data_IF_513777140870
#
_entry.id   IF_513777140870
#
_cell.length_a   1.000
_cell.length_b   1.000
_cell.length_c   1.000
_cell.angle_alpha   90.00
_cell.angle_beta   90.00
_cell.angle_gamma   90.00
#
_symmetry.space_group_name_H-M   'P 1'
#
loop_
_entity.id
_entity.type
_entity.pdbx_description
1 polymer ?
#
# COMPACT_ATOMS: atom_id res chain seq x y z
N UNK A 1 -2.03 5.88 13.71
CA UNK A 1 -0.57 5.03 12.55
C UNK A 1 -1.87 4.58 11.57
N UNK A 2 -1.72 4.84 10.38
CA UNK A 2 -2.51 4.50 9.11
C UNK A 2 -2.57 2.86 9.58
N UNK A 3 -3.80 2.33 8.55
CA UNK A 3 -3.86 1.29 8.10
C UNK A 3 -3.37 0.87 6.70
N UNK A 4 -2.94 -0.45 6.21
CA UNK A 4 -2.74 -0.43 5.22
C UNK A 4 -3.32 -2.09 4.93
N UNK A 5 -4.03 -2.36 3.28
CA UNK A 5 -4.08 -3.80 3.06
C UNK A 5 -4.17 -3.90 1.38
N UNK A 6 -4.22 -5.35 1.05
CA UNK A 6 -4.11 -5.16 -0.38
C UNK A 6 -4.55 -6.93 -0.69
N UNK A 7 -5.51 -7.06 -1.87
CA UNK A 7 -5.70 -8.59 -2.61
C UNK A 7 -5.66 -8.36 -3.34
N UNK A 8 -4.47 -9.39 -4.01
CA UNK A 8 -3.87 -9.76 -5.43
C UNK A 8 -4.46 -10.90 -5.43
N UNK A 9 -4.92 -11.19 -7.29
CA UNK A 9 -5.39 -12.24 -7.92
C UNK A 9 -6.63 -13.04 -6.99
N UNK A 10 -7.72 -12.31 -6.29
CA UNK A 10 -8.54 -12.79 -5.50
C UNK A 10 -9.55 -14.12 -6.05
N UNK A 11 -9.52 -13.85 -7.56
CA UNK A 11 -9.78 -15.10 -8.34
C UNK A 11 -11.92 -14.74 -8.16
N UNK A 12 -12.26 -13.97 -7.71
CA UNK A 12 -13.91 -13.69 -7.72
C UNK A 12 -14.30 -12.34 -8.27
N UNK A 13 -15.48 -12.07 -8.59
CA UNK A 13 -15.91 -10.49 -9.18
C UNK A 13 -14.69 -9.49 -8.33
N UNK A 14 -14.66 -8.46 -9.26
CA UNK A 14 -14.45 -7.57 -8.17
C UNK A 14 -15.30 -6.52 -7.15
N UNK A 15 -16.64 -7.00 -7.63
CA UNK A 15 -17.25 -6.51 -6.33
C UNK A 15 -17.23 -7.08 -5.10
N UNK A 16 -17.04 -9.07 -5.12
CA UNK A 16 -16.88 -9.85 -4.09
C UNK A 16 -15.35 -9.22 -3.51
N UNK A 17 -14.15 -8.63 -4.04
CA UNK A 17 -13.24 -8.44 -4.11
C UNK A 17 -13.47 -6.92 -2.82
N UNK A 18 -13.65 -6.14 -3.59
CA UNK A 18 -13.95 -4.84 -3.03
C UNK A 18 -15.25 -4.60 -1.68
N UNK A 19 -15.87 -5.86 -1.75
CA UNK A 19 -16.53 -6.12 -0.01
C UNK A 19 -15.68 -6.83 1.10
N UNK A 20 -14.64 -7.61 0.46
CA UNK A 20 -13.77 -7.82 1.20
C UNK A 20 -12.75 -6.76 1.52
N UNK A 21 -12.63 -6.11 1.27
CA UNK A 21 -11.29 -4.74 1.17
C UNK A 21 -12.41 -3.69 2.13
N UNK A 22 -13.31 -3.88 2.30
CA UNK A 22 -14.29 -3.09 3.08
C UNK A 22 -14.37 -3.20 4.43
N UNK A 23 -14.39 -4.93 4.44
CA UNK A 23 -14.72 -5.36 5.48
C UNK A 23 -12.57 -5.37 6.46
N UNK A 24 -11.69 -5.61 5.35
CA UNK A 24 -10.57 -5.67 6.04
C UNK A 24 -10.24 -4.34 6.54
N UNK A 25 -10.61 -2.74 5.96
CA UNK A 25 -10.33 -1.76 6.11
C UNK A 25 -11.09 -1.39 7.40
N UNK A 26 -12.78 -2.11 7.65
CA UNK A 26 -13.01 -1.58 8.82
C UNK A 26 -12.69 -2.00 10.24
N UNK A 27 -11.74 -3.42 9.95
CA UNK A 27 -11.16 -3.48 11.46
C UNK A 27 -9.63 -2.70 11.51
N UNK A 28 -9.78 -1.77 10.71
CA UNK A 28 -8.01 -0.83 10.97
C UNK A 28 -8.55 -0.05 11.21
N UNK A 29 -9.85 0.62 11.41
CA UNK A 29 -10.32 1.81 11.73
C UNK A 29 -9.70 2.35 13.14
N UNK A 30 -9.43 2.12 13.95
CA UNK A 30 -8.99 1.89 15.24
C UNK A 30 -7.33 2.70 15.57
N UNK A 31 -6.51 2.32 13.66
CA UNK A 31 -5.16 2.58 13.27
C UNK A 31 -5.67 4.35 12.54
N UNK A 32 -6.46 4.42 11.80
CA UNK A 32 -6.83 5.44 11.42
C UNK A 32 -8.24 5.76 10.78
N UNK A 33 -8.72 6.59 12.04
CA UNK A 33 -10.34 7.01 11.70
C UNK A 33 -10.65 8.10 11.15
N UNK A 34 -9.94 8.96 10.81
CA UNK A 34 -10.19 10.13 9.81
C UNK A 34 -10.82 9.83 8.14
N UNK A 35 -9.92 9.25 7.55
CA UNK A 35 -10.26 8.90 6.29
C UNK A 35 -9.71 7.75 5.61
N UNK A 36 -10.00 7.44 4.45
CA UNK A 36 -10.18 5.89 4.43
C UNK A 36 -10.56 5.74 2.75
N UNK A 37 -9.61 4.99 1.67
CA UNK A 37 -9.54 4.63 0.71
C UNK A 37 -9.58 3.58 0.51
N UNK A 38 -10.08 3.46 -1.03
CA UNK A 38 -10.00 2.08 -1.90
C UNK A 38 -10.04 2.19 -3.41
N UNK A 39 -8.43 1.58 -4.06
CA UNK A 39 -8.35 1.09 -5.21
C UNK A 39 -8.53 0.07 -5.97
N UNK A 40 -9.01 -0.06 -7.25
CA UNK A 40 -9.01 -1.29 -7.90
C UNK A 40 -8.23 -1.51 -9.27
N UNK A 41 -7.29 -2.36 -9.56
CA UNK A 41 -6.66 -2.07 -10.38
C UNK A 41 -7.42 -2.23 -12.09
N UNK A 42 -7.45 -1.79 -13.33
CA UNK A 42 -7.86 -1.66 -14.18
C UNK A 42 -8.62 -2.80 -14.68
N UNK A 43 -7.87 -4.21 -14.56
CA UNK A 43 -7.64 -5.38 -15.24
C UNK A 43 -8.69 -6.42 -13.46
N UNK A 44 -8.97 -5.31 -12.39
CA UNK A 44 -9.29 -6.18 -11.09
C UNK A 44 -8.58 -6.74 -10.39
N UNK A 45 -7.56 -7.56 -11.20
CA UNK A 45 -6.14 -8.63 -10.61
C UNK A 45 -5.89 -8.20 -9.05
N UNK A 46 -6.17 -6.41 -8.81
CA UNK A 46 -5.73 -5.84 -7.12
C UNK A 46 -6.30 -4.71 -6.75
N UNK A 47 -6.86 -5.04 -5.41
CA UNK A 47 -7.57 -4.10 -4.56
C UNK A 47 -6.46 -3.46 -3.40
N UNK A 48 -6.36 -2.53 -3.72
CA UNK A 48 -5.72 -1.86 -2.39
C UNK A 48 -6.31 -0.87 -1.51
N UNK A 49 -6.59 -1.11 -0.02
CA UNK A 49 -6.79 -0.14 0.66
C UNK A 49 -6.22 0.36 1.49
N UNK A 50 -6.32 1.79 2.23
CA UNK A 50 -6.07 2.23 3.24
C UNK A 50 -6.71 2.67 4.00
N UNK A 51 -6.30 3.20 5.32
CA UNK A 51 -7.02 3.74 6.89
C UNK A 51 -6.28 4.93 6.83
N UNK A 52 -6.95 6.36 7.17
CA UNK A 52 -5.28 7.28 7.08
C UNK A 52 -5.98 7.93 9.18
N UNK A 53 -4.79 8.01 9.37
CA UNK A 53 -4.55 8.97 10.08
C UNK A 53 -4.00 10.22 9.84
N UNK A 54 -4.30 11.28 9.50
CA UNK A 54 -4.22 12.75 8.72
C UNK A 54 -3.17 13.54 10.19
N UNK A 55 -1.54 13.33 9.93
CA UNK A 55 -0.46 14.46 10.75
C UNK A 55 0.39 14.99 10.06
N UNK A 56 0.40 14.38 8.40
CA UNK A 56 1.19 14.98 8.29
C UNK A 56 1.01 15.82 6.81
N UNK A 57 -0.13 15.98 5.99
CA UNK A 57 -0.71 16.43 5.52
C UNK A 57 -2.33 16.36 5.34
N UNK A 58 -3.07 17.10 5.45
CA UNK A 58 -4.21 17.49 5.77
C UNK A 58 -5.61 17.46 4.81
N UNK A 59 -4.77 17.57 3.49
CA UNK A 59 -5.51 18.04 2.23
C UNK A 59 -5.73 16.95 1.86
N UNK A 60 -6.75 16.56 0.90
CA UNK A 60 -7.26 15.24 -0.48
C UNK A 60 -5.94 15.02 -1.03
N UNK A 61 -5.10 16.04 -1.23
CA UNK A 61 -3.58 15.37 -1.41
C UNK A 61 -3.09 14.37 -1.20
N UNK A 62 -2.96 14.03 0.48
CA UNK A 62 -2.46 12.96 1.32
C UNK A 62 -3.25 11.68 1.01
N UNK A 63 -4.22 11.83 0.31
CA UNK A 63 -5.27 11.01 0.74
C UNK A 63 -4.82 9.35 -0.09
N UNK A 64 -5.56 8.44 -0.01
CA UNK A 64 -3.89 7.10 -0.55
C UNK A 64 -5.97 5.80 -0.99
N UNK A 65 -5.42 4.89 -1.46
CA UNK A 65 -4.45 4.97 -2.23
C UNK A 65 -3.83 6.19 -3.23
N UNK A 66 -2.39 6.21 -3.41
CA UNK A 66 -2.09 7.19 -3.91
C UNK A 66 -1.49 6.82 -5.46
N UNK A 67 -1.51 7.71 -6.22
CA UNK A 67 -1.03 7.46 -7.50
C UNK A 67 0.16 7.94 -8.08
N UNK A 68 1.71 8.41 -8.63
CA UNK A 68 2.00 8.72 -9.32
C UNK A 68 1.58 9.37 -10.49
N UNK A 69 3.14 10.73 -10.54
CA UNK A 69 1.86 11.66 -11.69
C UNK A 69 1.78 10.91 -13.02
N UNK A 70 2.64 9.90 -13.72
CA UNK A 70 2.63 9.42 -14.88
C UNK A 70 1.16 7.90 -14.23
N UNK A 71 1.07 8.09 -12.72
CA UNK A 71 0.23 6.78 -12.92
C UNK A 71 0.52 5.15 -13.00
N UNK A 72 1.52 5.46 -13.44
CA UNK A 72 2.34 3.76 -13.15
C UNK A 72 2.70 2.83 -12.03
N UNK A 73 2.33 3.93 -10.84
CA UNK A 73 2.49 3.54 -9.76
C UNK A 73 1.03 3.47 -9.12
N UNK A 74 0.78 2.57 -8.09
CA UNK A 74 -0.11 3.04 -7.09
C UNK A 74 0.35 2.68 -5.94
N UNK A 75 0.25 3.35 -4.44
CA UNK A 75 0.30 3.08 -3.33
C UNK A 75 -0.21 2.85 -2.39
N UNK A 76 -0.21 1.83 -1.12
CA UNK A 76 -0.77 2.60 0.34
C UNK A 76 0.22 2.07 1.13
N UNK A 77 0.35 3.03 2.06
CA UNK A 77 1.45 3.42 2.64
C UNK A 77 1.26 3.70 4.26
N UNK A 78 2.12 3.07 4.92
CA UNK A 78 1.91 3.69 6.33
C UNK A 78 3.27 3.22 6.78
N UNK A 79 3.42 4.95 7.10
CA UNK A 79 5.07 5.55 8.01
C UNK A 79 5.41 6.95 7.90
N UNK A 80 7.03 7.58 7.46
CA UNK A 80 7.13 8.17 7.78
C UNK A 80 8.51 8.50 7.33
N UNK A 81 8.96 9.05 6.39
CA UNK A 81 9.89 9.31 5.64
C UNK A 81 10.85 10.69 6.07
N UNK A 82 11.34 10.67 7.23
CA UNK A 82 12.35 11.58 8.22
C UNK A 82 13.07 12.50 7.05
N UNK A 83 13.28 11.83 5.92
CA UNK A 83 14.35 12.78 4.89
C UNK A 83 13.67 12.97 3.82
N UNK A 84 12.55 12.97 3.62
CA UNK A 84 11.75 13.27 2.37
C UNK A 84 11.86 14.73 1.71
N UNK A 85 12.42 15.72 2.66
CA UNK A 85 12.56 17.00 2.53
C UNK A 85 14.21 17.34 1.17
N UNK A 86 15.45 16.35 1.72
CA UNK A 86 16.15 15.91 1.07
C UNK A 86 15.71 15.54 -0.46
N UNK A 87 15.15 14.43 -0.76
CA UNK A 87 14.69 13.35 -1.76
C UNK A 87 13.81 14.43 -2.44
N UNK A 88 13.24 15.49 -1.78
CA UNK A 88 11.96 16.42 -2.62
C UNK A 88 12.78 17.35 -3.10
N UNK A 89 14.07 18.07 -2.88
CA UNK A 89 14.64 18.74 -3.09
C UNK A 89 15.94 18.41 -4.10
N UNK A 90 16.19 17.02 -4.17
CA UNK A 90 17.09 16.61 -5.27
C UNK A 90 16.22 16.12 -6.33
N UNK A 91 14.42 15.60 -6.61
CA UNK A 91 13.62 15.45 -7.81
C UNK A 91 13.84 16.46 -8.30
N UNK A 92 13.61 18.33 -7.65
CA UNK A 92 13.30 19.50 -8.01
C UNK A 92 14.48 19.83 -9.10
N UNK A 93 15.87 19.64 -8.27
CA UNK A 93 17.06 20.03 -9.01
C UNK A 93 17.40 18.92 -10.03
N UNK A 94 17.33 17.80 -10.57
CA UNK A 94 17.33 16.92 -11.43
C UNK A 94 16.44 17.04 -12.34
N UNK A 95 15.16 18.06 -12.41
CA UNK A 95 14.04 18.28 -13.33
C UNK A 95 13.28 17.20 -13.57
N UNK A 96 13.34 15.96 -12.98
CA UNK A 96 12.25 14.69 -13.07
C UNK A 96 10.85 15.28 -12.13
N UNK A 97 11.01 15.95 -11.18
CA UNK A 97 9.09 16.76 -10.96
C UNK A 97 9.37 18.10 -10.49
N UNK A 98 8.61 18.73 -11.64
CA UNK A 98 8.04 20.14 -12.07
C UNK A 98 7.87 21.28 -10.58
N UNK A 99 7.00 20.22 -10.02
CA UNK A 99 6.47 20.44 -8.78
C UNK A 99 5.29 19.14 -7.87
N UNK A 100 5.14 19.30 -6.95
CA UNK A 100 4.41 18.37 -6.29
C UNK A 100 3.16 19.13 -6.00
N UNK A 101 1.79 17.87 -6.04
CA UNK A 101 0.53 18.56 -5.21
C UNK A 101 -0.08 18.84 -4.17
N UNK A 102 1.18 18.09 -3.00
CA UNK A 102 0.91 17.88 -1.56
C UNK A 102 1.99 18.47 -0.95
N UNK A 103 2.14 18.38 0.31
CA UNK A 103 3.32 18.21 1.09
C UNK A 103 4.05 16.53 1.56
N UNK A 104 2.84 15.58 1.24
CA UNK A 104 3.16 14.26 1.82
C UNK A 104 4.82 13.63 1.45
N UNK A 105 5.24 13.24 2.56
CA UNK A 105 6.50 12.05 2.19
C UNK A 105 5.98 10.89 1.25
N UNK A 106 4.42 10.82 1.39
CA UNK A 106 4.11 9.65 -0.19
C UNK A 106 4.47 10.31 -1.27
N UNK A 107 3.90 10.84 -1.71
CA UNK A 107 4.10 11.70 -3.15
C UNK A 107 5.96 11.77 -3.37
N UNK A 108 6.55 12.20 -2.79
CA UNK A 108 8.08 12.06 -2.76
C UNK A 108 8.49 10.91 -2.91
N UNK A 109 7.69 9.82 -2.21
CA UNK A 109 8.13 8.72 -2.21
C UNK A 109 8.09 7.81 -3.64
N UNK A 110 6.75 7.80 -3.98
CA UNK A 110 6.29 7.60 -5.30
C UNK A 110 7.28 7.84 -6.50
N UNK A 111 7.08 9.73 -6.47
CA UNK A 111 8.15 10.09 -7.48
C UNK A 111 9.63 9.60 -7.87
N UNK A 112 10.05 9.66 -7.04
CA UNK A 112 11.40 8.98 -6.48
C UNK A 112 11.55 7.80 -7.00
N UNK A 113 10.38 6.82 -6.53
CA UNK A 113 10.77 5.30 -7.27
C UNK A 113 10.04 5.56 -8.60
N UNK A 114 9.22 6.24 -9.23
CA UNK A 114 9.42 6.44 -11.05
C UNK A 114 10.66 6.80 -11.45
N UNK A 115 11.52 7.50 -11.12
CA UNK A 115 13.26 8.62 -11.32
C UNK A 115 14.03 7.43 -10.85
N UNK A 116 14.04 7.01 -9.70
CA UNK A 116 15.48 6.94 -9.56
C UNK A 116 15.38 4.87 -9.29
N UNK A 117 13.88 4.38 -9.11
CA UNK A 117 14.00 3.21 -9.07
C UNK A 117 13.62 2.84 -7.64
N UNK A 118 12.46 1.59 -7.22
CA UNK A 118 12.66 1.16 -6.20
C UNK A 118 13.93 1.00 -5.23
N UNK A 119 14.67 0.07 -5.60
CA UNK A 119 15.61 -0.31 -4.57
C UNK A 119 17.26 0.69 -4.45
N UNK A 120 16.95 2.28 -5.22
CA UNK A 120 17.77 2.87 -5.23
C UNK A 120 17.00 3.98 -4.09
N UNK A 121 15.69 4.38 -4.38
CA UNK A 121 14.86 5.36 -3.40
C UNK A 121 14.78 4.77 -2.12
N UNK A 122 14.80 3.46 -1.86
CA UNK A 122 14.84 2.54 -0.39
C UNK A 122 16.55 3.00 0.24
N UNK A 123 17.45 3.14 -0.18
CA UNK A 123 18.81 3.67 -0.13
C UNK A 123 18.82 4.56 0.80
N UNK A 124 18.09 5.56 -0.17
CA UNK A 124 18.21 6.90 0.36
C UNK A 124 17.17 7.37 1.63
N UNK A 125 16.48 6.42 2.00
CA UNK A 125 15.08 6.46 3.01
C UNK A 125 15.84 6.87 4.28
N UNK A 126 15.61 7.28 5.09
CA UNK A 126 15.51 6.93 6.32
C UNK A 126 13.99 7.39 7.23
N UNK A 127 13.41 6.00 7.94
CA UNK A 127 12.30 6.52 8.31
C UNK A 127 11.98 5.33 8.96
N UNK A 128 10.42 4.99 8.65
CA UNK A 128 10.10 4.24 9.89
C UNK A 128 8.63 3.69 8.63
N UNK A 129 8.47 2.76 8.49
CA UNK A 129 7.09 2.43 7.12
C UNK A 129 7.20 1.10 6.61
N UNK A 130 6.00 0.63 6.40
CA UNK A 130 5.31 -0.51 5.33
C UNK A 130 4.45 -0.03 4.04
N UNK A 131 4.81 -0.76 3.50
CA UNK A 131 3.65 -0.28 2.03
C UNK A 131 3.80 -1.19 1.02
N UNK A 132 2.67 -1.27 0.46
CA UNK A 132 2.40 -2.18 -0.88
C UNK A 132 2.23 -1.37 -2.01
N UNK A 133 2.90 -1.35 -2.72
CA UNK A 133 3.74 -0.60 -4.48
C UNK A 133 2.74 -1.47 -5.33
N UNK A 134 2.13 -1.05 -6.53
CA UNK A 134 1.48 -2.02 -7.04
C UNK A 134 2.56 -1.17 -8.36
N UNK A 135 3.03 -1.72 -9.61
CA UNK A 135 3.75 -1.09 -10.87
C UNK A 135 2.67 -1.87 -12.32
N UNK A 136 1.94 -0.99 -12.51
CA UNK A 136 0.39 -0.96 -13.73
C UNK A 136 1.41 -1.20 -15.00
N UNK A 137 2.34 -1.47 -15.01
CA UNK A 137 3.25 -1.28 -16.46
C UNK A 137 3.53 -2.46 -16.42
N UNK A 138 4.33 -3.20 -15.02
CA UNK A 138 5.01 -4.56 -14.73
C UNK A 138 4.54 -5.39 -14.22
N UNK A 139 2.75 -5.37 -13.99
CA UNK A 139 1.87 -6.41 -13.10
C UNK A 139 2.32 -6.60 -12.12
N UNK A 140 3.25 -5.66 -11.31
CA UNK A 140 3.85 -6.73 -9.87
C UNK A 140 3.92 -5.60 -8.56
N UNK A 141 3.39 -6.28 -7.65
CA UNK A 141 3.10 -5.89 -6.30
C UNK A 141 4.67 -6.18 -5.83
N UNK A 142 5.17 -4.70 -4.92
CA UNK A 142 6.07 -5.00 -4.36
C UNK A 142 6.10 -4.24 -2.86
N UNK A 143 6.21 -5.17 -2.09
CA UNK A 143 6.12 -4.68 -0.33
C UNK A 143 7.52 -4.72 -0.02
N UNK A 144 7.03 -3.89 0.84
CA UNK A 144 8.33 -2.96 1.77
C UNK A 144 7.96 -2.68 3.22
N UNK A 145 9.02 -2.87 3.76
CA UNK A 145 9.30 -2.44 5.02
C UNK A 145 10.31 -1.68 5.68
N UNK A 146 10.41 -1.39 6.64
CA UNK A 146 11.77 -0.38 7.20
C UNK A 146 12.82 -1.35 8.19
N UNK A 147 13.82 -1.31 8.11
CA UNK A 147 15.34 -2.16 8.39
C UNK A 147 14.92 -2.77 9.98
N UNK A 148 13.88 -2.13 10.92
CA UNK A 148 13.57 -2.44 12.09
C UNK A 148 12.33 -2.71 12.36
N UNK A 149 11.64 -3.24 11.01
CA UNK A 149 10.50 -3.27 10.96
C UNK A 149 9.29 -2.82 11.94
N UNK A 150 9.76 -1.61 12.40
CA UNK A 150 8.75 -0.59 13.25
C UNK A 150 7.29 -0.82 12.83
N UNK A 151 7.46 -0.45 11.39
CA UNK A 151 5.73 -0.55 11.20
C UNK A 151 5.36 -1.93 10.73
N UNK A 152 4.08 -2.54 11.29
CA UNK A 152 3.63 -3.93 11.16
C UNK A 152 3.37 -4.09 9.56
N UNK A 153 3.78 -5.54 8.85
CA UNK A 153 2.93 -5.61 7.74
C UNK A 153 3.04 -7.50 7.76
N UNK A 154 1.67 -8.19 7.55
CA UNK A 154 1.44 -9.47 7.53
C UNK A 154 1.36 -9.21 6.17
N UNK A 155 1.55 -10.76 5.54
CA UNK A 155 1.26 -11.33 4.33
C UNK A 155 1.00 -12.91 3.97
N UNK A 156 0.44 -13.18 3.48
CA UNK A 156 0.54 -14.51 3.04
C UNK A 156 -0.03 -15.16 1.54
N UNK A 157 -0.65 -16.18 1.20
CA UNK A 157 -1.54 -16.74 0.54
C UNK A 157 -2.14 -17.78 1.07
N UNK A 158 -3.50 -17.04 0.46
CA UNK A 158 -5.00 -17.64 0.97
C UNK A 158 -5.17 -19.24 0.68
N UNK A 159 -5.80 -19.65 1.17
CA UNK A 159 -6.36 -21.30 1.10
C UNK A 159 -7.49 -20.95 0.57
N UNK A 160 -7.79 -21.56 -0.94
CA UNK A 160 -9.03 -21.97 -1.43
C UNK A 160 -9.68 -23.26 -1.96
N UNK A 161 -10.92 -23.57 -1.25
CA UNK A 161 -11.61 -24.70 -1.67
C UNK A 161 -11.33 -25.82 -0.88
N UNK A 162 -10.53 -25.75 -0.01
CA UNK A 162 -9.90 -26.97 1.17
C UNK A 162 -8.40 -27.16 0.55
N UNK A 163 -7.95 -26.51 -0.23
CA UNK A 163 -6.37 -26.65 -1.23
C UNK A 163 -5.96 -25.89 -0.62
N UNK A 164 -4.65 -26.71 0.12
CA UNK A 164 -3.07 -25.76 0.65
C UNK A 164 -2.43 -24.49 -0.24
N UNK A 165 -2.99 -23.27 0.26
CA UNK A 165 -1.99 -22.48 -0.40
C UNK A 165 -0.88 -22.30 -1.26
N UNK A 166 -0.58 -22.35 -2.17
CA UNK A 166 0.23 -22.13 -3.22
C UNK A 166 0.58 -20.71 -3.99
N UNK A 167 1.89 -20.12 -5.09
CA UNK A 167 2.08 -19.31 -5.72
C UNK A 167 0.72 -19.23 -6.57
N UNK A 168 -0.21 -19.69 -6.84
CA UNK A 168 -1.15 -19.67 -7.88
C UNK A 168 -2.29 -18.83 -7.02
N UNK A 169 -2.42 -18.93 -5.93
CA UNK A 169 -3.21 -19.09 -4.63
C UNK A 169 -3.05 -17.39 -4.62
N UNK A 170 -4.53 -16.61 -4.33
CA UNK A 170 -5.31 -15.23 -3.56
C UNK A 170 -3.89 -14.86 -3.09
N UNK A 171 -3.00 -13.53 -2.96
CA UNK A 171 -2.29 -12.83 -1.92
C UNK A 171 -3.22 -11.90 -1.20
N UNK A 172 -2.81 -11.53 -0.07
CA UNK A 172 -3.02 -10.77 0.81
C UNK A 172 -1.95 -10.43 1.71
N UNK A 173 -2.27 -9.12 1.68
CA UNK A 173 -1.47 -7.95 2.89
C UNK A 173 -2.03 -7.12 3.74
N UNK A 174 -1.53 -6.85 4.93
CA UNK A 174 -2.16 -5.87 5.73
C UNK A 174 -1.33 -5.56 7.03
N UNK A 175 -1.72 -4.61 7.36
CA UNK A 175 -0.94 -3.55 8.71
C UNK A 175 -1.80 -4.37 10.21
N UNK A 176 -2.67 -5.23 9.84
CA UNK A 176 -3.63 -5.93 11.22
C UNK A 176 -3.62 -6.95 11.03
N UNK A 177 -3.45 -8.40 11.05
CA UNK A 177 -4.03 -9.90 11.20
C UNK A 177 -5.18 -9.69 11.77
N UNK A 178 -5.94 -9.17 11.99
CA UNK A 178 -7.47 -9.24 12.01
C UNK A 178 -8.18 -8.66 10.99
N UNK A 179 -7.38 -7.72 9.91
CA UNK A 179 -8.12 -7.30 8.69
C UNK A 179 -8.10 -9.02 7.66
N UNK A 180 -6.72 -9.15 8.04
CA UNK A 180 -6.71 -10.57 6.83
C UNK A 180 -7.76 -11.72 7.40
N UNK A 181 -8.25 -11.65 8.26
CA UNK A 181 -9.08 -13.05 9.25
C UNK A 181 -10.27 -12.22 8.91
N UNK A 182 -10.98 -11.10 8.22
CA UNK A 182 -11.77 -10.59 8.01
C UNK A 182 -12.34 -10.74 6.41
N UNK A 183 -11.93 -11.30 5.86
CA UNK A 183 -12.18 -11.66 4.78
C UNK A 183 -12.69 -12.74 4.82
N UNK A 184 -13.75 -12.88 3.84
CA UNK A 184 -14.60 -13.97 3.77
C UNK A 184 -14.39 -15.27 3.06
N UNK A 185 -14.35 -16.19 4.31
CA UNK A 185 -13.95 -17.36 3.75
C UNK A 185 -12.38 -17.82 4.22
N UNK A 186 -11.81 -16.73 5.05
CA UNK A 186 -10.72 -17.32 5.34
C UNK A 186 -10.77 -18.36 6.41
N UNK A 187 -9.60 -19.02 5.81
CA UNK A 187 -9.46 -20.34 6.74
C UNK A 187 -8.34 -20.38 7.14
N UNK A 188 -7.73 -20.24 8.70
CA UNK A 188 -6.00 -20.45 8.82
C UNK A 188 -6.27 -21.27 10.26
N UNK A 189 -6.39 -22.63 9.58
CA UNK A 189 -6.55 -23.73 10.60
C UNK A 189 -4.78 -23.35 11.41
N UNK A 190 -4.96 -22.83 12.78
CA UNK A 190 -3.72 -23.49 13.92
C UNK A 190 -3.51 -24.00 14.19
N UNK A 191 -1.77 -25.01 13.77
CA UNK A 191 -1.19 -26.33 13.80
C UNK A 191 -0.88 -25.91 15.22
#
# INVERSE_FOLDING_TARGET
>A
MCGIAGLIHYGKTSEQALKNMDRMRARMVHRGPDDGGTWISPDGGVVLGHQRLSIVDLSECGAQPMHSHSGRYSIVYNGEIYNYGEIRDRLLADKSVTEFRGTSDTEVLLEAFEYYGIKETLTLCRGMFAAGLYDEKEKTLTLMRDRLGEKPLYYGFMEQDGKQADASSPFVFASDPGSITAIEGFSNPID
#
